data_IF_428125072827
#
_entry.id   IF_428125072827
#
_cell.length_a   1.000
_cell.length_b   1.000
_cell.length_c   1.000
_cell.angle_alpha   90.00
_cell.angle_beta   90.00
_cell.angle_gamma   90.00
#
_symmetry.space_group_name_H-M   'P 1'
#
loop_
_entity.id
_entity.type
_entity.pdbx_description
1 polymer ?
2 non-polymer ?
3 non-polymer ?
4 non-polymer ?
5 non-polymer ?
6 water ?
#
# COMPACT_ATOMS: atom_id res chain seq x y z
N UNK A 5 -18.03 -11.23 5.05
CA UNK A 5 -18.03 -9.86 5.69
C UNK A 5 -18.90 -8.87 4.93
N UNK A 6 -19.42 -7.88 5.66
CA UNK A 6 -20.23 -6.86 5.04
C UNK A 6 -19.96 -5.46 5.60
N UNK A 7 -20.43 -4.50 4.83
CA UNK A 7 -20.24 -3.07 5.16
C UNK A 7 -20.93 -2.70 6.47
N UNK A 8 -22.12 -3.23 6.73
CA UNK A 8 -22.84 -3.04 7.99
C UNK A 8 -22.08 -3.42 9.22
N UNK A 9 -21.18 -4.41 9.12
CA UNK A 9 -20.36 -4.85 10.28
C UNK A 9 -19.27 -3.82 10.73
N UNK A 10 -19.05 -2.83 9.88
CA UNK A 10 -18.18 -1.68 10.23
C UNK A 10 -18.93 -0.58 10.97
N UNK A 11 -20.26 -0.63 11.03
CA UNK A 11 -21.04 0.42 11.62
C UNK A 11 -20.73 0.52 13.07
N UNK A 12 -20.80 1.76 13.55
CA UNK A 12 -20.73 2.08 14.92
C UNK A 12 -19.81 3.23 15.25
N UNK A 13 -19.72 3.51 16.53
CA UNK A 13 -18.73 4.46 17.04
C UNK A 13 -17.51 3.74 17.45
N UNK A 14 -16.35 4.23 17.00
CA UNK A 14 -15.07 3.60 17.18
C UNK A 14 -14.08 4.55 17.78
N UNK A 15 -13.32 4.13 18.79
CA UNK A 15 -12.35 4.92 19.49
C UNK A 15 -10.97 4.53 19.06
N UNK A 16 -10.15 5.52 18.83
CA UNK A 16 -8.77 5.28 18.43
C UNK A 16 -7.94 4.69 19.58
N UNK A 17 -7.27 3.59 19.35
CA UNK A 17 -6.46 2.90 20.39
C UNK A 17 -5.03 2.79 19.97
N UNK A 18 -4.73 2.86 18.66
CA UNK A 18 -3.33 2.79 18.27
C UNK A 18 -3.17 3.49 16.93
N UNK A 19 -2.02 4.12 16.74
CA UNK A 19 -1.69 4.77 15.48
C UNK A 19 -0.24 4.60 15.21
N UNK A 20 0.11 4.31 13.95
CA UNK A 20 1.49 4.20 13.48
C UNK A 20 1.50 4.93 12.14
N UNK A 21 2.51 5.74 11.93
CA UNK A 21 2.69 6.29 10.61
C UNK A 21 1.92 7.57 10.26
N UNK A 22 1.16 8.11 11.22
CA UNK A 22 0.33 9.28 10.92
C UNK A 22 1.14 10.46 10.45
N UNK A 23 2.18 10.81 11.19
CA UNK A 23 2.91 11.99 10.82
C UNK A 23 3.51 11.76 9.43
N UNK A 24 4.05 10.59 9.17
CA UNK A 24 4.69 10.37 7.86
C UNK A 24 3.71 10.42 6.72
N UNK A 25 2.50 9.89 6.94
CA UNK A 25 1.45 10.04 5.95
C UNK A 25 1.13 11.50 5.70
N UNK A 26 0.97 12.29 6.76
CA UNK A 26 0.72 13.70 6.60
C UNK A 26 1.86 14.40 5.89
N UNK A 27 3.08 14.03 6.14
CA UNK A 27 4.20 14.63 5.43
C UNK A 27 4.18 14.30 3.97
N UNK A 28 3.76 13.09 3.67
CA UNK A 28 3.64 12.72 2.24
C UNK A 28 2.59 13.54 1.50
N UNK A 29 1.52 13.86 2.20
CA UNK A 29 0.48 14.68 1.66
C UNK A 29 0.98 16.11 1.58
N UNK A 30 2.01 16.49 2.30
CA UNK A 30 2.49 17.84 2.29
C UNK A 30 1.73 18.75 3.26
N UNK A 31 1.10 18.17 4.26
CA UNK A 31 0.34 18.91 5.24
C UNK A 31 1.33 19.57 6.11
N UNK A 32 0.99 20.80 6.46
CA UNK A 32 1.81 21.66 7.22
C UNK A 32 1.94 21.35 8.69
N UNK A 33 2.95 21.88 9.32
CA UNK A 33 3.31 21.50 10.65
C UNK A 33 2.19 21.75 11.70
N UNK A 34 1.49 22.84 11.61
CA UNK A 34 0.40 23.07 12.61
C UNK A 34 -0.58 21.91 12.56
N UNK A 35 -1.03 21.55 11.37
CA UNK A 35 -2.02 20.51 11.23
C UNK A 35 -1.38 19.17 11.65
N UNK A 36 -0.08 18.94 11.36
CA UNK A 36 0.54 17.71 11.91
C UNK A 36 0.74 17.66 13.43
N UNK A 37 0.98 18.78 14.06
CA UNK A 37 0.91 18.75 15.51
C UNK A 37 -0.53 18.37 15.96
N UNK A 38 -1.54 18.97 15.33
CA UNK A 38 -2.92 18.78 15.79
C UNK A 38 -3.30 17.29 15.67
N UNK A 39 -2.78 16.63 14.64
CA UNK A 39 -3.01 15.19 14.43
C UNK A 39 -2.25 14.28 15.37
N UNK A 40 -1.08 14.72 15.82
CA UNK A 40 -0.24 13.97 16.73
C UNK A 40 -0.89 13.84 18.13
N UNK A 41 -1.84 14.72 18.47
CA UNK A 41 -2.50 14.60 19.78
C UNK A 41 -4.02 14.41 19.75
N UNK A 42 -4.65 14.68 18.63
CA UNK A 42 -6.06 14.32 18.51
C UNK A 42 -6.20 12.79 18.42
N UNK A 43 -7.26 12.30 18.99
CA UNK A 43 -7.52 10.87 18.95
C UNK A 43 -8.99 10.77 18.55
N UNK A 44 -9.34 11.10 17.29
CA UNK A 44 -10.79 11.24 17.04
C UNK A 44 -11.51 9.92 17.00
N UNK A 45 -12.73 9.88 17.57
CA UNK A 45 -13.65 8.81 17.29
C UNK A 45 -14.03 8.84 15.82
N UNK A 46 -14.34 7.71 15.27
CA UNK A 46 -14.85 7.53 13.97
C UNK A 46 -16.24 6.93 14.10
N UNK A 47 -17.24 7.49 13.47
CA UNK A 47 -18.58 6.93 13.51
C UNK A 47 -18.96 6.63 12.08
N UNK A 48 -19.22 5.37 11.83
CA UNK A 48 -19.51 4.85 10.52
C UNK A 48 -20.96 4.39 10.54
N UNK A 49 -21.74 4.85 9.56
CA UNK A 49 -23.13 4.41 9.40
C UNK A 49 -23.35 4.13 7.93
N UNK A 50 -24.17 3.11 7.64
CA UNK A 50 -24.42 2.73 6.25
C UNK A 50 -25.92 2.27 6.12
N UNK A 51 -26.67 2.82 5.12
CA UNK A 51 -28.09 2.54 4.93
C UNK A 51 -28.12 2.10 3.48
N UNK A 52 -28.04 0.78 3.30
CA UNK A 52 -27.90 0.19 1.98
C UNK A 52 -26.61 0.62 1.32
N UNK A 53 -26.74 1.49 0.34
CA UNK A 53 -25.57 1.98 -0.37
C UNK A 53 -25.16 3.37 0.11
N UNK A 54 -25.88 3.96 1.06
CA UNK A 54 -25.53 5.28 1.64
C UNK A 54 -24.56 4.97 2.76
N UNK A 55 -23.42 5.67 2.73
CA UNK A 55 -22.42 5.60 3.78
C UNK A 55 -22.19 6.99 4.31
N UNK A 56 -22.04 7.07 5.61
CA UNK A 56 -21.58 8.31 6.27
C UNK A 56 -20.44 7.94 7.20
N UNK A 57 -19.40 8.78 7.18
CA UNK A 57 -18.25 8.63 8.10
C UNK A 57 -17.99 9.96 8.76
N UNK A 58 -18.14 10.01 10.06
CA UNK A 58 -17.91 11.19 10.88
C UNK A 58 -16.76 10.98 11.77
N UNK A 59 -15.96 12.03 11.96
CA UNK A 59 -14.82 12.07 12.90
C UNK A 59 -15.11 13.07 13.98
N UNK A 60 -14.90 12.72 15.22
CA UNK A 60 -15.19 13.61 16.37
C UNK A 60 -14.06 13.60 17.37
N UNK A 61 -13.64 14.80 17.70
CA UNK A 61 -12.68 15.10 18.75
C UNK A 61 -12.76 16.60 19.00
N UNK A 62 -12.09 17.05 20.07
CA UNK A 62 -12.04 18.48 20.28
C UNK A 62 -11.24 19.17 19.17
N UNK A 63 -10.21 18.53 18.63
CA UNK A 63 -9.41 19.17 17.61
C UNK A 63 -9.91 19.02 16.20
N UNK A 64 -10.63 17.95 15.95
CA UNK A 64 -11.01 17.61 14.59
C UNK A 64 -12.43 17.09 14.58
N UNK A 65 -13.23 17.66 13.74
CA UNK A 65 -14.64 17.23 13.57
C UNK A 65 -14.96 17.40 12.12
N UNK A 66 -15.24 16.30 11.44
CA UNK A 66 -15.48 16.24 10.01
C UNK A 66 -16.52 15.18 9.70
N UNK A 67 -17.21 15.29 8.58
CA UNK A 67 -18.10 14.25 8.19
C UNK A 67 -18.24 14.26 6.70
N UNK A 68 -18.48 13.12 6.09
CA UNK A 68 -18.88 13.09 4.71
C UNK A 68 -19.90 11.96 4.54
N UNK A 69 -20.74 12.12 3.51
CA UNK A 69 -21.72 11.11 3.12
C UNK A 69 -21.52 10.82 1.65
N UNK A 70 -21.81 9.61 1.23
CA UNK A 70 -21.71 9.26 -0.17
C UNK A 70 -22.61 8.09 -0.45
N UNK A 71 -22.72 7.81 -1.76
CA UNK A 71 -23.24 6.54 -2.20
C UNK A 71 -22.13 5.61 -2.66
N UNK A 72 -22.14 4.38 -2.15
CA UNK A 72 -21.12 3.41 -2.53
C UNK A 72 -21.07 3.27 -4.05
N UNK A 73 -19.91 3.43 -4.60
CA UNK A 73 -19.69 3.33 -6.03
C UNK A 73 -19.73 4.58 -6.80
N UNK A 74 -20.18 5.65 -6.17
CA UNK A 74 -20.39 6.91 -6.87
C UNK A 74 -19.33 7.94 -6.49
N UNK A 75 -18.70 8.51 -7.47
CA UNK A 75 -17.75 9.59 -7.26
C UNK A 75 -18.43 10.82 -6.65
N UNK A 76 -17.72 11.48 -5.74
CA UNK A 76 -18.19 12.62 -5.08
C UNK A 76 -17.05 13.54 -4.67
N UNK A 77 -17.37 14.79 -4.42
CA UNK A 77 -16.39 15.73 -3.92
C UNK A 77 -16.29 15.64 -2.41
N UNK A 78 -15.12 15.25 -1.91
CA UNK A 78 -14.82 15.22 -0.50
C UNK A 78 -13.91 16.33 -0.14
N UNK A 79 -14.25 17.08 0.91
CA UNK A 79 -13.34 18.02 1.46
C UNK A 79 -12.64 17.35 2.66
N UNK A 80 -11.35 17.23 2.54
CA UNK A 80 -10.60 16.50 3.53
C UNK A 80 -10.25 17.47 4.68
N UNK A 81 -9.74 16.88 5.77
CA UNK A 81 -9.49 17.67 6.97
C UNK A 81 -8.46 18.72 6.75
N UNK A 82 -7.48 18.37 5.93
CA UNK A 82 -6.43 19.30 5.55
C UNK A 82 -6.79 20.26 4.47
N UNK A 83 -8.01 20.11 3.92
CA UNK A 83 -8.54 21.06 2.95
C UNK A 83 -8.43 20.74 1.47
N UNK A 84 -8.06 19.51 1.11
CA UNK A 84 -8.12 19.11 -0.27
C UNK A 84 -9.57 18.89 -0.67
N UNK A 85 -9.87 19.21 -1.93
CA UNK A 85 -11.14 18.80 -2.49
C UNK A 85 -10.90 17.71 -3.45
N UNK A 86 -11.15 16.51 -2.98
CA UNK A 86 -10.82 15.34 -3.77
C UNK A 86 -12.03 14.77 -4.48
N UNK A 87 -11.80 14.07 -5.57
CA UNK A 87 -12.83 13.20 -6.11
C UNK A 87 -12.65 11.87 -5.48
N UNK A 88 -13.58 11.45 -4.66
CA UNK A 88 -13.50 10.28 -3.88
C UNK A 88 -14.54 9.26 -4.33
N UNK A 89 -14.22 7.98 -4.21
CA UNK A 89 -15.19 6.87 -4.38
C UNK A 89 -14.99 5.91 -3.26
N UNK A 90 -16.05 5.46 -2.62
CA UNK A 90 -16.04 4.42 -1.63
C UNK A 90 -16.73 3.19 -2.16
N UNK A 91 -16.14 2.05 -1.92
CA UNK A 91 -16.74 0.77 -2.30
C UNK A 91 -16.47 -0.21 -1.21
N UNK A 92 -17.39 -1.13 -0.99
CA UNK A 92 -17.13 -2.29 -0.15
C UNK A 92 -16.76 -3.48 -1.02
N UNK A 93 -15.49 -3.86 -0.94
CA UNK A 93 -14.93 -4.91 -1.78
C UNK A 93 -14.06 -5.87 -0.97
N UNK A 94 -14.15 -7.15 -1.29
CA UNK A 94 -13.21 -8.14 -0.72
C UNK A 94 -13.19 -8.01 0.82
N UNK A 95 -14.34 -7.74 1.42
CA UNK A 95 -14.46 -7.59 2.86
C UNK A 95 -13.89 -6.28 3.47
N UNK A 96 -13.58 -5.29 2.65
CA UNK A 96 -13.09 -4.00 3.21
C UNK A 96 -13.80 -2.86 2.55
N UNK A 97 -13.92 -1.74 3.31
CA UNK A 97 -14.42 -0.51 2.75
C UNK A 97 -13.19 0.14 2.18
N UNK A 98 -13.22 0.50 0.90
CA UNK A 98 -12.08 1.14 0.23
C UNK A 98 -12.53 2.51 -0.25
N UNK A 99 -11.76 3.52 0.13
CA UNK A 99 -12.03 4.95 -0.12
C UNK A 99 -10.86 5.47 -0.92
N UNK A 100 -11.07 5.76 -2.17
CA UNK A 100 -10.06 6.23 -3.12
C UNK A 100 -10.24 7.67 -3.37
N UNK A 101 -9.19 8.43 -3.18
CA UNK A 101 -9.20 9.88 -3.31
C UNK A 101 -8.30 10.31 -4.44
N UNK A 102 -8.74 11.16 -5.32
CA UNK A 102 -7.92 11.64 -6.40
C UNK A 102 -8.01 13.15 -6.41
N UNK A 103 -6.90 13.85 -6.52
CA UNK A 103 -6.86 15.29 -6.63
C UNK A 103 -5.58 15.71 -7.26
N UNK A 104 -5.63 16.65 -8.18
CA UNK A 104 -4.45 17.21 -8.83
C UNK A 104 -3.49 16.16 -9.37
N UNK A 105 -4.00 15.08 -9.87
CA UNK A 105 -3.10 14.06 -10.40
C UNK A 105 -2.58 13.10 -9.36
N UNK A 106 -2.91 13.33 -8.09
CA UNK A 106 -2.43 12.52 -6.98
C UNK A 106 -3.50 11.58 -6.53
N UNK A 107 -3.15 10.57 -5.79
CA UNK A 107 -4.09 9.60 -5.29
C UNK A 107 -3.69 9.12 -3.93
N UNK A 108 -4.71 8.85 -3.11
CA UNK A 108 -4.50 8.16 -1.86
C UNK A 108 -5.62 7.20 -1.61
N UNK A 109 -5.40 6.10 -0.89
CA UNK A 109 -6.40 5.12 -0.59
C UNK A 109 -6.49 4.93 0.90
N UNK A 110 -7.70 4.79 1.40
CA UNK A 110 -7.95 4.56 2.82
C UNK A 110 -8.79 3.32 2.86
N UNK A 111 -8.36 2.33 3.57
CA UNK A 111 -9.04 1.08 3.68
C UNK A 111 -9.46 0.88 5.12
N UNK A 112 -10.66 0.34 5.32
CA UNK A 112 -11.20 0.12 6.65
C UNK A 112 -11.74 -1.30 6.66
N UNK A 113 -11.25 -2.09 7.62
CA UNK A 113 -11.67 -3.48 7.71
C UNK A 113 -11.71 -3.89 9.15
N UNK A 114 -12.46 -4.96 9.42
CA UNK A 114 -12.53 -5.51 10.75
C UNK A 114 -11.43 -6.57 10.90
N UNK A 115 -10.72 -6.55 12.00
CA UNK A 115 -9.82 -7.66 12.31
C UNK A 115 -9.92 -7.93 13.78
N UNK A 116 -10.43 -9.13 14.14
CA UNK A 116 -10.62 -9.54 15.54
C UNK A 116 -11.40 -8.51 16.37
N UNK A 117 -12.55 -8.11 15.81
CA UNK A 117 -13.45 -7.16 16.44
C UNK A 117 -13.00 -5.69 16.37
N UNK A 118 -11.79 -5.42 15.89
CA UNK A 118 -11.26 -4.03 15.89
C UNK A 118 -11.33 -3.50 14.45
N UNK A 119 -11.52 -2.19 14.32
CA UNK A 119 -11.50 -1.56 13.03
C UNK A 119 -10.07 -1.13 12.74
N UNK A 120 -9.60 -1.57 11.59
CA UNK A 120 -8.22 -1.28 11.20
C UNK A 120 -8.31 -0.41 9.97
N UNK A 121 -7.73 0.79 10.08
CA UNK A 121 -7.82 1.79 9.06
C UNK A 121 -6.43 2.03 8.52
N UNK A 122 -6.27 1.80 7.23
CA UNK A 122 -4.97 1.96 6.56
C UNK A 122 -5.07 3.05 5.53
N UNK A 123 -4.24 4.07 5.62
CA UNK A 123 -4.17 5.12 4.65
C UNK A 123 -2.84 5.05 3.95
N UNK A 124 -2.86 5.16 2.66
CA UNK A 124 -1.57 5.10 1.95
C UNK A 124 -1.56 6.13 0.84
N UNK A 125 -0.43 6.79 0.68
CA UNK A 125 -0.18 7.60 -0.46
C UNK A 125 1.25 7.34 -0.90
N UNK A 126 1.44 6.93 -2.16
CA UNK A 126 2.80 6.70 -2.70
C UNK A 126 3.64 5.85 -1.74
N UNK A 127 3.05 4.76 -1.29
CA UNK A 127 3.67 3.83 -0.38
C UNK A 127 3.92 4.23 1.03
N UNK A 128 3.56 5.44 1.36
CA UNK A 128 3.63 5.95 2.72
C UNK A 128 2.32 5.65 3.45
N UNK A 129 2.35 4.87 4.52
CA UNK A 129 1.16 4.30 5.17
C UNK A 129 0.99 4.74 6.59
N UNK A 130 -0.24 5.05 6.97
CA UNK A 130 -0.68 5.24 8.38
C UNK A 130 -1.63 4.14 8.71
N UNK A 131 -1.42 3.43 9.83
CA UNK A 131 -2.29 2.38 10.29
C UNK A 131 -2.86 2.81 11.62
N UNK A 132 -4.18 2.78 11.70
CA UNK A 132 -4.90 3.20 12.90
C UNK A 132 -5.87 2.11 13.31
N UNK A 133 -5.86 1.78 14.60
CA UNK A 133 -6.69 0.71 15.12
C UNK A 133 -7.67 1.33 16.11
N UNK A 134 -8.94 0.91 15.96
CA UNK A 134 -10.01 1.42 16.81
C UNK A 134 -10.79 0.30 17.51
N UNK A 135 -11.27 0.59 18.71
CA UNK A 135 -12.15 -0.35 19.40
C UNK A 135 -13.54 0.24 19.52
N UNK A 136 -14.54 -0.64 19.47
CA UNK A 136 -15.91 -0.22 19.44
C UNK A 136 -16.31 0.45 20.75
N UNK A 137 -17.00 1.57 20.68
CA UNK A 137 -17.49 2.27 21.86
C UNK A 137 -18.92 1.77 21.99
N UNK A 138 -19.21 0.98 23.01
CA UNK A 138 -20.56 0.46 23.09
C UNK A 138 -21.02 0.43 24.52
N UNK B 5 12.86 -23.32 4.82
CA UNK B 5 12.80 -22.00 4.12
C UNK B 5 11.85 -21.06 4.84
N UNK B 6 12.33 -19.84 5.10
CA UNK B 6 11.49 -18.85 5.82
C UNK B 6 11.68 -17.47 5.15
N UNK B 7 10.69 -16.61 5.27
CA UNK B 7 10.79 -15.23 4.71
C UNK B 7 11.98 -14.43 5.27
N UNK B 8 12.25 -14.60 6.55
CA UNK B 8 13.41 -14.07 7.21
C UNK B 8 14.67 -14.39 6.45
N UNK B 9 14.72 -15.55 5.80
CA UNK B 9 15.96 -15.91 5.07
C UNK B 9 16.24 -15.01 3.86
N UNK B 10 15.24 -14.20 3.46
CA UNK B 10 15.46 -13.29 2.33
C UNK B 10 15.97 -11.94 2.77
N UNK B 11 16.06 -11.70 4.07
CA UNK B 11 16.51 -10.41 4.58
C UNK B 11 17.89 -10.04 4.18
N UNK B 12 18.08 -8.74 3.91
CA UNK B 12 19.42 -8.16 3.75
C UNK B 12 19.44 -7.22 2.58
N UNK B 13 20.60 -6.63 2.36
CA UNK B 13 20.88 -5.93 1.14
C UNK B 13 21.46 -6.75 0.07
N UNK B 14 20.90 -6.66 -1.11
CA UNK B 14 21.19 -7.50 -2.20
C UNK B 14 21.62 -6.70 -3.39
N UNK B 15 22.71 -7.08 -4.01
CA UNK B 15 23.29 -6.41 -5.16
C UNK B 15 23.10 -7.22 -6.48
N UNK B 16 22.63 -6.55 -7.51
CA UNK B 16 22.38 -7.20 -8.78
C UNK B 16 23.65 -7.73 -9.40
N UNK B 17 23.66 -9.01 -9.68
CA UNK B 17 24.78 -9.62 -10.41
C UNK B 17 24.47 -10.15 -11.79
N UNK B 18 23.19 -10.48 -12.07
CA UNK B 18 22.82 -10.96 -13.38
C UNK B 18 21.37 -10.57 -13.66
N UNK B 19 21.13 -10.20 -14.90
CA UNK B 19 19.77 -9.91 -15.38
C UNK B 19 19.53 -10.47 -16.76
N UNK B 20 18.34 -11.04 -16.94
CA UNK B 20 17.89 -11.61 -18.23
C UNK B 20 16.41 -11.27 -18.41
N UNK B 21 16.12 -10.60 -19.50
CA UNK B 21 14.74 -10.28 -19.87
C UNK B 21 14.13 -9.13 -19.18
N UNK B 22 14.90 -8.39 -18.35
CA UNK B 22 14.28 -7.28 -17.64
C UNK B 22 13.80 -6.18 -18.55
N UNK B 23 14.57 -5.78 -19.58
CA UNK B 23 14.07 -4.81 -20.52
C UNK B 23 12.76 -5.25 -21.19
N UNK B 24 12.68 -6.52 -21.60
CA UNK B 24 11.45 -6.99 -22.22
C UNK B 24 10.30 -7.00 -21.25
N UNK B 25 10.52 -7.36 -20.00
CA UNK B 25 9.49 -7.20 -18.99
C UNK B 25 9.00 -5.80 -18.78
N UNK B 26 9.95 -4.86 -18.74
CA UNK B 26 9.56 -3.48 -18.65
C UNK B 26 8.80 -3.01 -19.86
N UNK B 27 9.17 -3.44 -21.04
CA UNK B 27 8.42 -3.20 -22.25
C UNK B 27 6.97 -3.67 -22.06
N UNK B 28 6.84 -4.89 -21.58
CA UNK B 28 5.48 -5.44 -21.44
C UNK B 28 4.67 -4.61 -20.50
N UNK B 29 5.26 -4.02 -19.46
CA UNK B 29 4.56 -3.19 -18.45
C UNK B 29 4.19 -1.82 -19.00
N UNK B 30 4.70 -1.47 -20.16
CA UNK B 30 4.52 -0.12 -20.73
C UNK B 30 5.49 0.88 -20.14
N UNK B 31 6.66 0.45 -19.70
CA UNK B 31 7.64 1.42 -19.13
C UNK B 31 8.28 2.12 -20.29
N UNK B 32 8.41 3.45 -20.20
CA UNK B 32 9.02 4.25 -21.27
C UNK B 32 10.52 4.16 -21.29
N UNK B 33 11.07 4.61 -22.41
CA UNK B 33 12.50 4.51 -22.61
C UNK B 33 13.42 5.08 -21.48
N UNK B 34 13.05 6.26 -20.98
CA UNK B 34 13.89 6.88 -19.93
C UNK B 34 14.04 5.94 -18.74
N UNK B 35 12.92 5.36 -18.27
CA UNK B 35 13.01 4.51 -17.11
C UNK B 35 13.59 3.12 -17.43
N UNK B 36 13.35 2.64 -18.67
CA UNK B 36 14.01 1.40 -19.04
C UNK B 36 15.54 1.48 -19.05
N UNK B 37 16.01 2.60 -19.60
CA UNK B 37 17.44 2.85 -19.69
C UNK B 37 18.02 3.05 -18.29
N UNK B 38 17.30 3.76 -17.43
CA UNK B 38 17.75 3.96 -16.04
C UNK B 38 17.94 2.65 -15.30
N UNK B 39 16.98 1.74 -15.43
CA UNK B 39 17.07 0.44 -14.75
C UNK B 39 18.27 -0.35 -15.16
N UNK B 40 18.44 -0.47 -16.47
CA UNK B 40 19.60 -1.15 -17.02
C UNK B 40 20.92 -0.59 -16.48
N UNK B 41 20.98 0.73 -16.31
CA UNK B 41 22.19 1.39 -15.90
C UNK B 41 22.38 1.41 -14.39
N UNK B 42 21.30 1.69 -13.65
CA UNK B 42 21.38 1.93 -12.22
C UNK B 42 21.61 0.67 -11.43
N UNK B 43 21.08 -0.47 -11.90
CA UNK B 43 21.19 -1.71 -11.14
C UNK B 43 20.90 -1.51 -9.65
N UNK B 44 19.67 -1.09 -9.29
CA UNK B 44 19.40 -0.85 -7.90
C UNK B 44 19.61 -2.06 -6.99
N UNK B 45 20.18 -1.81 -5.84
CA UNK B 45 20.14 -2.76 -4.74
C UNK B 45 18.69 -3.01 -4.33
N UNK B 46 18.45 -4.20 -3.83
CA UNK B 46 17.21 -4.56 -3.18
C UNK B 46 17.43 -4.82 -1.70
N UNK B 47 16.73 -4.18 -0.83
CA UNK B 47 16.89 -4.34 0.61
C UNK B 47 15.57 -4.90 1.12
N UNK B 48 15.61 -6.11 1.65
CA UNK B 48 14.45 -6.81 2.15
C UNK B 48 14.56 -6.88 3.62
N UNK B 49 13.53 -6.51 4.33
CA UNK B 49 13.47 -6.60 5.79
C UNK B 49 12.16 -7.16 6.17
N UNK B 50 12.14 -7.79 7.33
CA UNK B 50 10.88 -8.25 7.80
C UNK B 50 10.85 -8.21 9.32
N UNK B 51 9.64 -8.34 9.81
CA UNK B 51 9.43 -8.52 11.23
C UNK B 51 8.11 -9.24 11.32
N UNK B 52 8.22 -10.56 11.52
CA UNK B 52 7.07 -11.45 11.59
C UNK B 52 6.39 -11.50 10.26
N UNK B 53 5.15 -11.03 10.25
CA UNK B 53 4.35 -11.04 9.07
C UNK B 53 4.46 -9.72 8.29
N UNK B 54 5.25 -8.78 8.77
CA UNK B 54 5.49 -7.49 8.10
C UNK B 54 6.75 -7.58 7.25
N UNK B 55 6.66 -7.06 6.03
CA UNK B 55 7.69 -7.17 5.01
C UNK B 55 7.92 -5.77 4.46
N UNK B 56 9.19 -5.39 4.26
CA UNK B 56 9.48 -4.22 3.49
C UNK B 56 10.43 -4.60 2.38
N UNK B 57 10.24 -4.05 1.19
CA UNK B 57 11.14 -4.21 0.08
C UNK B 57 11.49 -2.88 -0.46
N UNK B 58 12.76 -2.51 -0.41
CA UNK B 58 13.27 -1.24 -0.86
C UNK B 58 14.17 -1.45 -2.05
N UNK B 59 13.96 -0.73 -3.11
CA UNK B 59 14.75 -0.74 -4.34
C UNK B 59 15.48 0.57 -4.38
N UNK B 60 16.81 0.57 -4.31
CA UNK B 60 17.57 1.76 -4.02
C UNK B 60 18.64 2.03 -5.05
N UNK B 61 18.63 3.26 -5.53
CA UNK B 61 19.71 3.86 -6.31
C UNK B 61 19.82 5.31 -5.88
N UNK B 62 20.91 5.98 -6.26
CA UNK B 62 20.97 7.37 -5.84
C UNK B 62 19.87 8.21 -6.45
N UNK B 63 19.49 7.95 -7.70
CA UNK B 63 18.49 8.76 -8.31
C UNK B 63 17.08 8.39 -7.98
N UNK B 64 16.84 7.12 -7.70
CA UNK B 64 15.45 6.57 -7.66
C UNK B 64 15.41 5.50 -6.59
N UNK B 65 14.80 5.80 -5.45
CA UNK B 65 14.60 4.86 -4.40
C UNK B 65 13.09 4.73 -4.16
N UNK B 66 12.59 3.51 -4.10
CA UNK B 66 11.15 3.09 -4.01
C UNK B 66 11.10 2.11 -2.85
N UNK B 67 10.10 2.11 -2.02
CA UNK B 67 9.92 1.03 -1.12
C UNK B 67 8.47 0.88 -0.75
N UNK B 68 8.10 -0.33 -0.38
CA UNK B 68 6.76 -0.60 0.10
C UNK B 68 6.91 -1.48 1.32
N UNK B 69 5.93 -1.38 2.19
CA UNK B 69 5.80 -2.28 3.32
C UNK B 69 4.41 -2.88 3.28
N UNK B 70 4.29 -4.11 3.73
CA UNK B 70 3.00 -4.77 3.78
C UNK B 70 2.98 -5.79 4.87
N UNK B 71 1.80 -6.37 5.08
CA UNK B 71 1.62 -7.52 5.93
C UNK B 71 1.35 -8.67 4.99
N UNK B 72 2.02 -9.80 5.20
CA UNK B 72 1.84 -10.93 4.32
C UNK B 72 0.38 -11.33 4.33
N UNK B 73 -0.20 -11.54 3.17
CA UNK B 73 -1.57 -11.98 3.04
C UNK B 73 -2.57 -10.86 2.94
N UNK B 74 -2.16 -9.61 3.16
CA UNK B 74 -3.07 -8.51 3.18
C UNK B 74 -2.88 -7.63 1.97
N UNK B 75 -3.95 -7.47 1.22
CA UNK B 75 -3.92 -6.61 0.08
C UNK B 75 -3.61 -5.16 0.44
N UNK B 76 -2.88 -4.51 -0.44
CA UNK B 76 -2.53 -3.14 -0.22
C UNK B 76 -2.30 -2.39 -1.52
N UNK B 77 -2.34 -1.07 -1.51
CA UNK B 77 -2.04 -0.26 -2.67
C UNK B 77 -0.57 0.01 -2.75
N UNK B 78 0.05 -0.54 -3.78
CA UNK B 78 1.47 -0.34 -4.08
C UNK B 78 1.61 0.70 -5.14
N UNK B 79 2.57 1.59 -4.99
CA UNK B 79 3.04 2.41 -6.07
C UNK B 79 4.33 1.79 -6.57
N UNK B 80 4.32 1.35 -7.82
CA UNK B 80 5.51 0.68 -8.33
C UNK B 80 6.52 1.72 -8.75
N UNK B 81 7.70 1.21 -9.06
CA UNK B 81 8.81 2.13 -9.36
C UNK B 81 8.46 2.87 -10.62
N UNK B 82 7.79 2.20 -11.54
CA UNK B 82 7.38 2.79 -12.78
C UNK B 82 6.06 3.59 -12.76
N UNK B 83 5.47 3.69 -11.58
CA UNK B 83 4.38 4.57 -11.37
C UNK B 83 3.01 3.95 -11.36
N UNK B 84 2.89 2.64 -11.48
CA UNK B 84 1.56 2.02 -11.48
C UNK B 84 1.01 2.05 -10.07
N UNK B 85 -0.29 2.12 -9.92
CA UNK B 85 -0.93 1.98 -8.61
C UNK B 85 -1.61 0.66 -8.65
N UNK B 86 -1.04 -0.31 -8.00
CA UNK B 86 -1.52 -1.68 -8.06
C UNK B 86 -2.17 -2.13 -6.76
N UNK B 87 -3.07 -3.10 -6.82
CA UNK B 87 -3.49 -3.79 -5.65
C UNK B 87 -2.55 -4.98 -5.63
N UNK B 88 -1.76 -5.03 -4.57
CA UNK B 88 -0.74 -6.05 -4.36
C UNK B 88 -1.02 -6.90 -3.14
N UNK B 89 -0.63 -8.17 -3.25
CA UNK B 89 -0.56 -9.01 -2.07
C UNK B 89 0.72 -9.81 -2.11
N UNK B 90 1.39 -9.91 -0.97
CA UNK B 90 2.58 -10.72 -0.83
C UNK B 90 2.31 -11.87 0.10
N UNK B 91 2.78 -13.05 -0.26
CA UNK B 91 2.64 -14.27 0.55
C UNK B 91 3.93 -15.01 0.47
N UNK B 92 4.29 -15.69 1.55
CA UNK B 92 5.47 -16.55 1.48
C UNK B 92 4.98 -18.00 1.46
N UNK B 93 5.18 -18.66 0.34
CA UNK B 93 4.53 -19.93 -0.02
C UNK B 93 5.51 -20.82 -0.76
N UNK B 94 5.61 -22.09 -0.28
CA UNK B 94 6.46 -23.09 -0.93
C UNK B 94 7.87 -22.56 -1.08
N UNK B 95 8.36 -21.93 -0.02
CA UNK B 95 9.72 -21.44 0.02
C UNK B 95 10.09 -20.21 -0.83
N UNK B 96 9.08 -19.51 -1.32
CA UNK B 96 9.29 -18.28 -2.11
C UNK B 96 8.38 -17.18 -1.61
N UNK B 97 8.84 -15.94 -1.77
CA UNK B 97 7.98 -14.76 -1.55
C UNK B 97 7.31 -14.53 -2.88
N UNK B 98 5.97 -14.55 -2.88
CA UNK B 98 5.19 -14.37 -4.11
C UNK B 98 4.42 -13.07 -3.99
N UNK B 99 4.60 -12.16 -4.94
CA UNK B 99 3.98 -10.85 -4.96
C UNK B 99 3.15 -10.79 -6.20
N UNK B 100 1.88 -10.54 -6.00
CA UNK B 100 0.93 -10.49 -7.09
C UNK B 100 0.37 -9.10 -7.14
N UNK B 101 0.47 -8.50 -8.33
CA UNK B 101 0.00 -7.15 -8.61
C UNK B 101 -1.17 -7.15 -9.57
N UNK B 102 -2.19 -6.39 -9.28
CA UNK B 102 -3.28 -6.19 -10.19
C UNK B 102 -3.56 -4.76 -10.39
N UNK B 103 -3.76 -4.32 -11.63
CA UNK B 103 -4.04 -2.93 -11.92
C UNK B 103 -4.69 -2.88 -13.29
N UNK B 104 -5.76 -2.11 -13.43
CA UNK B 104 -6.31 -1.79 -14.75
C UNK B 104 -6.58 -3.08 -15.54
N UNK B 105 -7.07 -4.11 -14.89
CA UNK B 105 -7.35 -5.35 -15.56
C UNK B 105 -6.15 -6.22 -15.94
N UNK B 106 -4.95 -5.81 -15.50
CA UNK B 106 -3.73 -6.53 -15.76
C UNK B 106 -3.25 -7.17 -14.47
N UNK B 107 -2.31 -8.07 -14.60
CA UNK B 107 -1.71 -8.77 -13.49
C UNK B 107 -0.26 -9.05 -13.78
N UNK B 108 0.56 -9.00 -12.73
CA UNK B 108 1.95 -9.48 -12.81
C UNK B 108 2.34 -10.16 -11.53
N UNK B 109 3.23 -11.16 -11.64
CA UNK B 109 3.67 -11.86 -10.48
C UNK B 109 5.18 -11.72 -10.39
N UNK B 110 5.63 -11.42 -9.21
CA UNK B 110 7.07 -11.38 -8.89
C UNK B 110 7.36 -12.40 -7.78
N UNK B 111 8.30 -13.26 -8.04
CA UNK B 111 8.74 -14.20 -7.06
C UNK B 111 10.19 -13.88 -6.64
N UNK B 112 10.45 -14.10 -5.37
CA UNK B 112 11.82 -13.93 -4.79
C UNK B 112 12.14 -15.12 -3.94
N UNK B 113 13.27 -15.72 -4.23
CA UNK B 113 13.66 -16.93 -3.46
C UNK B 113 15.13 -17.02 -3.35
N UNK B 114 15.56 -17.80 -2.36
CA UNK B 114 16.99 -17.97 -2.13
C UNK B 114 17.42 -19.22 -2.90
N UNK B 115 18.45 -19.13 -3.74
CA UNK B 115 19.03 -20.32 -4.37
C UNK B 115 20.56 -20.25 -4.24
N UNK B 116 21.12 -21.19 -3.46
CA UNK B 116 22.58 -21.28 -3.27
C UNK B 116 23.12 -19.94 -2.76
N UNK B 117 22.39 -19.36 -1.81
CA UNK B 117 22.83 -18.13 -1.16
C UNK B 117 22.57 -16.84 -1.93
N UNK B 118 22.14 -16.98 -3.19
CA UNK B 118 21.78 -15.82 -4.00
C UNK B 118 20.26 -15.60 -3.94
N UNK B 119 19.85 -14.37 -4.17
CA UNK B 119 18.40 -14.01 -4.31
C UNK B 119 18.06 -14.01 -5.77
N UNK B 120 17.04 -14.82 -6.12
CA UNK B 120 16.57 -14.97 -7.46
C UNK B 120 15.21 -14.34 -7.52
N UNK B 121 15.12 -13.32 -8.38
CA UNK B 121 13.92 -12.51 -8.49
C UNK B 121 13.40 -12.72 -9.88
N UNK B 122 12.15 -13.21 -9.97
CA UNK B 122 11.56 -13.45 -11.26
C UNK B 122 10.26 -12.70 -11.40
N UNK B 123 10.06 -12.11 -12.54
CA UNK B 123 8.86 -11.33 -12.77
C UNK B 123 8.26 -11.77 -14.04
N UNK B 124 6.91 -11.80 -14.07
CA UNK B 124 6.23 -12.23 -15.29
C UNK B 124 4.97 -11.39 -15.48
N UNK B 125 4.73 -11.00 -16.70
CA UNK B 125 3.46 -10.48 -17.13
C UNK B 125 3.14 -11.00 -18.48
N UNK B 126 1.96 -11.63 -18.60
CA UNK B 126 1.52 -12.11 -19.92
C UNK B 126 2.57 -12.95 -20.63
N UNK B 127 3.16 -13.86 -19.90
CA UNK B 127 4.19 -14.75 -20.41
C UNK B 127 5.50 -14.09 -20.79
N UNK B 128 5.69 -12.83 -20.49
CA UNK B 128 6.99 -12.17 -20.58
C UNK B 128 7.69 -12.22 -19.23
N UNK B 129 8.80 -12.93 -19.18
CA UNK B 129 9.42 -13.23 -17.91
C UNK B 129 10.84 -12.70 -17.90
N UNK B 130 11.28 -12.42 -16.70
CA UNK B 130 12.69 -12.07 -16.49
C UNK B 130 13.16 -12.59 -15.19
N UNK B 131 14.49 -12.71 -15.13
CA UNK B 131 15.17 -13.24 -14.00
C UNK B 131 16.36 -12.32 -13.67
N UNK B 132 16.39 -11.94 -12.40
CA UNK B 132 17.48 -11.15 -11.84
C UNK B 132 18.05 -11.88 -10.64
N UNK B 133 19.38 -11.95 -10.59
CA UNK B 133 20.10 -12.60 -9.52
C UNK B 133 20.93 -11.59 -8.78
N UNK B 134 20.84 -11.71 -7.46
CA UNK B 134 21.50 -10.81 -6.53
C UNK B 134 22.37 -11.59 -5.57
N UNK B 135 23.46 -10.95 -5.16
CA UNK B 135 24.30 -11.47 -4.09
C UNK B 135 24.26 -10.54 -2.91
N UNK B 136 24.43 -11.11 -1.73
CA UNK B 136 24.33 -10.38 -0.47
C UNK B 136 25.48 -9.36 -0.34
N UNK B 137 25.15 -8.14 0.08
CA UNK B 137 26.14 -7.07 0.31
C UNK B 137 26.38 -7.19 1.80
N UNK B 138 27.53 -7.67 2.20
CA UNK B 138 27.73 -7.77 3.65
C UNK B 138 29.14 -7.35 4.01
X LIG C 1 6.90 -16.71 -11.54
X LIG C 1 6.28 -16.91 -12.93
X LIG C 1 8.32 -17.68 -11.53
X LIG C 1 7.51 -15.06 -11.42
X LIG D 1 18.18 -7.56 -19.42
X LIG D 1 19.57 -7.00 -19.38
X LIG D 1 17.22 -6.60 -20.02
X LIG D 1 17.85 -8.26 -18.23
X LIG D 1 18.34 -8.62 -20.47
X LIG E 1 -3.10 -0.03 1.30
X LIG F 1 11.01 -1.89 -11.66
X LIG F 1 10.29 -1.51 -12.79
X LIG F 1 10.59 -3.05 -10.79
X LIG F 1 12.09 -1.08 -11.33
X LIG F 1 10.64 -0.41 -13.57
X LIG F 1 9.13 -2.27 -13.20
X LIG F 1 9.58 -3.95 -11.48
X LIG F 1 11.70 -3.85 -10.08
X LIG F 1 12.44 0.01 -12.09
X LIG F 1 11.74 0.34 -13.24
X LIG F 1 9.23 -3.67 -12.84
X LIG F 1 11.25 -4.77 -9.17
X LIG F 1 12.94 -3.78 -10.16
X LIG F 1 13.57 0.79 -11.73
X LIG F 1 14.40 1.30 -12.72
X LIG F 1 13.81 1.00 -10.37
X LIG F 1 15.54 2.02 -12.33
X LIG F 1 14.92 1.72 -9.99
X LIG F 1 15.76 2.23 -10.96
X LIG F 1 17.12 3.06 -10.40
#
# INVERSE_FOLDING_TARGET
GSHMATVQQLEGRWRLVDSKGFDEYMKELGVGIALRKMGAMAKPDCIITCDGKNLTIKTESTLKTTQFSCTLGEKFEETTADGRKTQTVCNFTDGALVQHQEWDGKESTITRKLKDGKLVVECVMNNVTCTRIYEKVE
GSHMATVQQLEGRWRLVDSKGFDEYMKELGVGIALRKMGAMAKPDCIITCDGKNLTIKTESTLKTTQFSCTLGEKFEETTADGRKTQTVCNFTDGALVQHQEWDGKESTITRKLKDGKLVVECVMNNVTCTRIYEKVE
DMS S O C1 C2
SO4 S O1 O2 O3 O4
CL CL
WXZ C1 C2 C3 C4 C5 C6 C7 C8 C9 C10 C11 O12 O13 C14 C15 C16 C17 C18 C19 CL20
#
